data_IF_734652935355
#
_entry.id   IF_734652935355
#
_cell.length_a   1.000
_cell.length_b   1.000
_cell.length_c   1.000
_cell.angle_alpha   90.00
_cell.angle_beta   90.00
_cell.angle_gamma   90.00
#
_symmetry.space_group_name_H-M   'P 1'
#
loop_
_entity.id
_entity.type
_entity.pdbx_description
1 polymer ?
#
# COMPACT_ATOMS: atom_id res chain seq x y z
N UNK A 1 9.14 10.14 -0.23
CA UNK A 1 9.81 9.15 -0.03
C UNK A 1 11.31 9.87 -0.41
N UNK A 2 12.36 9.43 0.07
CA UNK A 2 13.38 9.63 -0.31
C UNK A 2 14.12 8.16 -1.05
N UNK A 3 14.62 8.40 -2.59
CA UNK A 3 15.19 7.67 -3.17
C UNK A 3 15.65 6.30 -2.82
N UNK A 4 17.03 6.52 -1.89
CA UNK A 4 17.79 5.60 -1.36
C UNK A 4 16.64 4.44 -0.11
N UNK A 5 16.15 5.40 0.08
CA UNK A 5 14.91 4.16 0.94
C UNK A 5 14.08 3.68 0.16
N UNK A 6 13.82 4.11 -0.67
CA UNK A 6 12.56 3.80 -1.85
C UNK A 6 12.99 2.20 -2.69
N UNK A 7 14.21 2.50 -2.92
CA UNK A 7 15.49 1.71 -3.34
C UNK A 7 15.94 0.49 -2.48
N UNK A 8 16.06 1.04 -1.18
CA UNK A 8 16.01 -0.59 -0.39
C UNK A 8 15.18 -1.23 -0.22
N UNK A 9 13.82 -0.45 0.29
CA UNK A 9 12.12 -1.61 0.23
C UNK A 9 12.30 -2.12 -0.22
N UNK A 10 12.49 -1.82 -2.42
CA UNK A 10 11.84 -2.38 -3.71
C UNK A 10 12.98 -3.52 -3.71
N UNK A 11 14.03 -3.15 -2.99
CA UNK A 11 15.21 -4.37 -3.20
C UNK A 11 14.82 -5.64 -2.46
N UNK A 12 14.38 -5.55 -1.18
CA UNK A 12 14.06 -5.83 0.25
C UNK A 12 13.11 -6.68 -0.47
N UNK A 13 11.59 -6.54 -1.47
CA UNK A 13 10.64 -6.80 -1.37
C UNK A 13 10.88 -7.67 -3.01
N UNK A 14 11.46 -7.30 -3.27
CA UNK A 14 11.98 -8.27 -4.98
C UNK A 14 13.03 -9.59 -4.51
N UNK A 15 13.74 -9.31 -3.80
CA UNK A 15 14.88 -10.01 -2.33
C UNK A 15 13.94 -11.34 -2.08
N UNK A 16 12.57 -11.23 -2.07
CA UNK A 16 11.52 -12.23 -1.70
C UNK A 16 10.52 -12.42 -2.83
N UNK A 17 10.94 -12.80 -3.98
CA UNK A 17 10.11 -12.93 -4.92
C UNK A 17 9.29 -11.98 -5.81
N UNK A 18 9.20 -10.84 -4.94
CA UNK A 18 8.10 -9.84 -5.71
C UNK A 18 8.67 -8.82 -6.61
N UNK A 19 7.07 -8.26 -6.88
CA UNK A 19 8.27 -7.16 -8.06
C UNK A 19 7.15 -5.70 -7.91
N UNK A 20 7.77 -4.77 -8.06
CA UNK A 20 7.14 -3.56 -7.85
C UNK A 20 7.39 -2.95 -9.47
N UNK A 21 6.39 -3.15 -10.05
CA UNK A 21 5.71 -2.15 -11.39
C UNK A 21 5.54 -1.02 -11.47
N UNK A 22 6.47 -0.42 -12.08
CA UNK A 22 6.32 1.11 -12.51
C UNK A 22 6.54 1.44 -14.20
N UNK A 23 6.70 0.30 -14.79
CA UNK A 23 5.94 0.60 -16.61
C UNK A 23 4.99 1.23 -16.72
N UNK A 24 5.06 1.91 -18.53
CA UNK A 24 3.48 2.59 -18.67
C UNK A 24 2.60 1.67 -18.66
N UNK A 25 2.29 0.82 -18.42
CA UNK A 25 1.21 -0.43 -18.66
C UNK A 25 0.86 0.03 -17.04
N UNK A 26 1.50 -0.09 -15.87
CA UNK A 26 1.40 -0.07 -14.56
C UNK A 26 0.88 1.39 -14.68
N UNK A 27 1.28 2.28 -15.00
CA UNK A 27 0.96 4.02 -15.14
C UNK A 27 -0.54 3.64 -15.91
N UNK A 28 -0.85 3.44 -16.91
CA UNK A 28 -2.40 3.46 -17.32
C UNK A 28 -3.37 2.63 -16.15
N UNK A 29 -3.23 1.74 -15.81
CA UNK A 29 -3.75 1.27 -14.76
C UNK A 29 -4.43 2.22 -13.57
N UNK A 30 -2.74 2.72 -13.09
CA UNK A 30 -3.05 3.48 -11.93
C UNK A 30 -4.03 4.74 -12.43
N UNK A 31 -3.91 5.34 -13.12
CA UNK A 31 -4.53 6.41 -13.75
C UNK A 31 -5.92 5.97 -14.23
N UNK A 32 -6.41 4.46 -14.85
CA UNK A 32 -7.74 4.21 -14.76
C UNK A 32 -8.53 4.63 -13.31
N UNK A 33 -7.70 3.80 -12.44
CA UNK A 33 -8.02 3.46 -11.47
C UNK A 33 -8.02 5.12 -10.48
N UNK A 34 -8.13 6.09 -11.32
CA UNK A 34 -7.29 7.24 -9.76
C UNK A 34 -6.46 7.15 -8.76
N UNK A 35 -5.54 6.18 -8.57
CA UNK A 35 -4.74 5.53 -7.76
C UNK A 35 -3.40 5.90 -7.81
N UNK A 36 -2.94 6.05 -6.90
CA UNK A 36 -1.37 5.95 -6.19
C UNK A 36 -0.52 5.17 -6.47
N UNK A 37 -1.12 3.83 -6.16
CA UNK A 37 -0.58 2.45 -5.85
C UNK A 37 -1.67 1.31 -5.55
N UNK A 38 -1.44 0.38 -6.62
CA UNK A 38 -2.46 -1.03 -5.84
C UNK A 38 -1.74 -1.94 -5.78
N UNK A 39 -2.34 -3.34 -5.43
CA UNK A 39 -1.76 -4.64 -4.81
C UNK A 39 -2.48 -5.24 -6.14
N UNK A 40 -1.63 -6.22 -7.04
CA UNK A 40 -2.49 -7.15 -7.86
C UNK A 40 -2.66 -8.25 -7.26
N UNK A 41 -1.69 -8.89 -6.39
CA UNK A 41 -1.44 -9.56 -5.86
C UNK A 41 -0.37 -10.14 -4.70
N UNK A 42 -0.24 -11.25 -4.24
CA UNK A 42 0.44 -11.17 -3.17
C UNK A 42 2.49 -11.57 -3.74
N UNK A 43 2.98 -10.91 -4.72
CA UNK A 43 4.12 -10.64 -5.43
C UNK A 43 4.07 -9.66 -6.28
N UNK A 44 3.45 -8.47 -6.92
CA UNK A 44 3.02 -7.52 -7.48
C UNK A 44 2.33 -6.40 -7.09
N UNK A 45 2.97 -5.56 -6.86
CA UNK A 45 2.59 -4.37 -6.25
C UNK A 45 2.81 -3.32 -7.91
N UNK A 46 2.00 -2.43 -8.11
CA UNK A 46 2.01 -1.80 -8.95
C UNK A 46 2.15 -0.15 -8.05
N UNK A 47 3.29 0.90 -8.57
CA UNK A 47 3.46 2.31 -7.85
C UNK A 47 3.56 3.40 -8.45
N UNK A 48 3.17 4.48 -8.81
CA UNK A 48 3.85 5.89 -9.36
C UNK A 48 5.10 6.15 -9.27
N UNK A 49 5.84 6.69 -10.35
CA UNK A 49 7.82 6.62 -9.93
C UNK A 49 7.63 7.74 -8.50
N UNK A 50 6.68 8.30 -8.26
CA UNK A 50 7.10 8.77 -6.62
C UNK A 50 6.56 8.58 -5.68
N UNK A 51 6.18 7.41 -5.32
CA UNK A 51 4.91 7.67 -4.08
C UNK A 51 5.51 8.09 -3.17
N UNK A 52 3.97 7.58 -2.23
CA UNK A 52 4.00 8.13 -0.88
C UNK A 52 4.69 7.21 -0.17
N UNK A 53 5.12 7.31 1.11
CA UNK A 53 5.19 6.54 2.42
C UNK A 53 3.99 5.65 2.78
N UNK A 54 3.08 6.49 2.39
CA UNK A 54 2.09 5.47 3.28
C UNK A 54 1.24 4.43 2.04
N UNK A 55 1.18 4.85 0.77
CA UNK A 55 1.25 4.12 -0.57
C UNK A 55 1.90 3.18 -0.68
N UNK A 56 3.45 3.13 -0.13
CA UNK A 56 4.62 1.62 -0.45
C UNK A 56 4.18 1.12 0.40
N UNK A 57 4.41 1.28 2.25
CA UNK A 57 3.33 0.76 3.49
C UNK A 57 2.10 -0.20 2.74
N UNK A 58 1.32 0.91 2.76
CA UNK A 58 -0.15 -0.13 2.33
C UNK A 58 -0.09 -1.30 1.42
N UNK A 59 0.66 -1.25 0.44
CA UNK A 59 0.99 -2.05 -0.64
C UNK A 59 1.72 -3.70 0.07
N UNK A 60 2.56 -3.00 0.72
CA UNK A 60 3.40 -4.46 1.47
C UNK A 60 2.34 -4.98 2.03
N UNK A 61 1.89 -3.91 3.23
CA UNK A 61 0.74 -4.99 4.16
C UNK A 61 0.08 -5.98 3.03
N UNK A 62 -0.89 -4.96 2.18
CA UNK A 62 -1.71 -5.72 1.40
C UNK A 62 -0.93 -7.16 0.28
N UNK A 63 0.00 -7.02 0.09
CA UNK A 63 0.52 -8.18 -0.35
C UNK A 63 0.67 -9.62 0.62
N UNK A 64 1.14 -8.84 2.04
CA UNK A 64 1.34 -9.64 2.94
C UNK A 64 0.17 -10.24 3.52
N UNK A 65 -1.31 -9.76 3.25
CA UNK A 65 -2.28 -10.30 3.37
C UNK A 65 -2.82 -11.27 1.97
N UNK A 66 -2.54 -10.90 1.28
CA UNK A 66 -2.43 -11.75 0.03
C UNK A 66 -1.67 -12.90 0.24
N UNK A 67 -0.59 -12.74 0.89
CA UNK A 67 0.74 -14.23 1.43
C UNK A 67 0.09 -15.61 1.92
N UNK A 68 -1.00 -14.78 3.13
CA UNK A 68 -1.71 -15.22 3.99
C UNK A 68 -2.93 -16.32 3.97
N UNK A 69 -3.14 -15.73 2.79
CA UNK A 69 -4.52 -16.35 2.30
C UNK A 69 -5.39 -15.78 2.79
N UNK A 70 -5.23 -14.68 3.80
CA UNK A 70 -6.24 -13.84 3.53
C UNK A 70 -6.83 -12.93 2.77
N UNK A 71 -6.44 -12.01 1.81
CA UNK A 71 -7.46 -11.49 0.97
C UNK A 71 -8.16 -12.30 0.09
N UNK A 72 -9.41 -12.29 0.33
CA UNK A 72 -10.44 -13.42 -0.68
C UNK A 72 -10.59 -12.37 -1.43
N UNK A 73 -11.10 -10.98 -1.78
CA UNK A 73 -11.69 -10.46 -2.72
C UNK A 73 -13.39 -10.00 -1.72
N UNK A 74 -13.54 -11.15 -1.13
CA UNK A 74 -15.33 -10.66 -0.38
C UNK A 74 -14.96 -9.97 0.92
N UNK A 75 -13.83 -9.70 1.38
CA UNK A 75 -13.61 -8.96 2.46
C UNK A 75 -12.06 -7.59 2.31
N UNK A 76 -12.85 -7.11 1.78
CA UNK A 76 -11.86 -5.95 0.80
C UNK A 76 -11.93 -5.30 2.04
N UNK A 77 -13.00 -4.26 2.56
CA UNK A 77 -13.21 -3.75 3.43
C UNK A 77 -12.40 -4.22 4.98
N UNK A 78 -12.55 -5.15 5.34
CA UNK A 78 -11.93 -5.33 6.62
C UNK A 78 -10.08 -5.10 6.10
N UNK A 79 -9.45 -5.58 5.34
CA UNK A 79 -8.03 -5.84 4.96
C UNK A 79 -8.04 -4.35 4.90
N UNK A 80 -8.75 -3.14 4.36
CA UNK A 80 -8.40 -2.16 4.50
C UNK A 80 -8.22 -1.35 6.02
N UNK A 81 -9.50 -1.60 6.53
CA UNK A 81 -9.56 -1.37 7.92
C UNK A 81 -8.21 -2.02 8.35
N UNK A 82 -7.72 -2.88 8.50
CA UNK A 82 -6.51 -3.54 8.65
C UNK A 82 -5.25 -3.14 8.36
N UNK A 83 -5.28 -2.36 7.15
CA UNK A 83 -3.87 -2.18 6.59
C UNK A 83 -3.92 -0.55 7.29
N UNK A 84 -5.12 0.05 7.22
CA UNK A 84 -5.07 1.72 7.95
C UNK A 84 -4.53 1.50 9.32
N UNK A 85 -4.89 0.71 10.26
CA UNK A 85 -4.86 0.55 11.42
C UNK A 85 -3.24 0.20 11.63
N UNK A 86 -2.91 -0.28 11.02
CA UNK A 86 -1.07 -0.84 11.00
C UNK A 86 -0.23 0.27 10.72
N UNK A 87 -0.86 1.06 9.78
CA UNK A 87 -0.34 2.15 9.18
C UNK A 87 -0.08 3.32 10.40
N UNK A 88 -1.32 3.67 10.90
CA UNK A 88 -1.37 4.26 12.08
C UNK A 88 -0.53 4.22 13.10
N UNK A 89 -0.71 2.52 13.94
CA UNK A 89 -0.11 1.86 14.82
C UNK A 89 1.41 2.21 14.84
N UNK A 90 2.38 2.30 13.26
CA UNK A 90 3.64 2.15 13.05
C UNK A 90 3.86 3.74 12.10
N UNK A 91 2.93 4.71 12.44
CA UNK A 91 3.26 5.59 11.44
C UNK A 91 4.55 6.31 12.09
N UNK A 92 5.01 6.59 13.36
CA UNK A 92 6.54 6.90 13.78
C UNK A 92 7.60 5.71 12.64
N UNK A 93 7.28 4.58 12.85
CA UNK A 93 8.46 3.56 12.56
C UNK A 93 8.71 3.89 10.98
N UNK A 94 7.14 4.15 10.31
CA UNK A 94 7.10 4.60 8.86
C UNK A 94 7.31 6.28 8.45
N UNK A 95 7.45 6.61 9.29
CA UNK A 95 7.93 8.51 9.36
C UNK A 95 6.94 8.91 8.16
N UNK A 96 5.27 8.43 8.56
CA UNK A 96 4.40 9.24 7.93
C UNK A 96 4.34 10.73 8.98
N UNK A 97 4.13 11.65 7.50
CA UNK A 97 3.91 12.85 7.94
C UNK A 97 2.45 13.04 8.77
N UNK A 98 2.35 14.30 9.12
CA UNK A 98 0.98 14.33 9.89
C UNK A 98 -0.20 14.35 8.85
N UNK A 99 0.14 14.74 7.58
CA UNK A 99 -1.13 14.92 6.38
C UNK A 99 -1.22 13.47 6.24
N UNK A 100 -0.04 12.23 6.07
CA UNK A 100 -0.83 11.00 5.36
C UNK A 100 -1.35 10.85 6.84
N UNK A 101 -0.80 10.91 8.10
CA UNK A 101 -1.80 9.93 9.35
C UNK A 101 -3.15 10.74 9.30
N UNK A 102 -3.21 11.90 9.24
CA UNK A 102 -4.64 12.38 9.02
C UNK A 102 -5.74 11.89 8.09
N UNK A 103 -5.01 12.36 6.56
CA UNK A 103 -5.70 10.99 5.77
C UNK A 103 -6.10 9.73 5.89
N UNK A 104 -5.35 8.95 6.29
CA UNK A 104 -5.54 7.46 6.89
C UNK A 104 -6.56 7.44 8.07
N UNK A 105 -6.23 8.29 9.14
CA UNK A 105 -7.32 8.31 10.10
C UNK A 105 -8.65 8.72 9.30
N UNK A 106 -9.21 9.93 8.78
CA UNK A 106 -10.07 10.42 8.32
C UNK A 106 -10.62 8.95 7.37
N UNK A 107 -10.11 8.11 6.30
CA UNK A 107 -10.25 7.29 5.56
C UNK A 107 -10.70 6.28 6.16
N UNK A 108 -9.86 6.09 7.75
CA UNK A 108 -10.40 4.79 8.55
C UNK A 108 -11.52 4.78 9.37
N UNK A 109 -12.13 6.27 9.65
CA UNK A 109 -13.29 6.39 10.14
C UNK A 109 -14.52 6.24 9.43
N UNK A 110 -14.36 6.61 7.98
CA UNK A 110 -15.29 6.18 6.61
C UNK A 110 -15.89 4.75 6.57
N UNK A 111 -14.45 4.20 6.34
CA UNK A 111 -14.66 2.63 6.36
C UNK A 111 -15.19 2.24 7.46
N UNK A 112 -14.85 2.35 8.63
CA UNK A 112 -15.69 1.86 10.02
C UNK A 112 -16.89 2.29 10.09
N UNK A 113 -17.47 3.27 9.43
CA UNK A 113 -19.23 3.59 8.76
C UNK A 113 -20.07 2.91 7.98
N UNK A 114 -19.18 2.26 7.14
CA UNK A 114 -20.11 1.10 6.15
C UNK A 114 -20.11 -0.08 6.77
N UNK A 115 -19.31 -0.53 7.58
CA UNK A 115 -18.86 -1.73 8.36
C UNK A 115 -20.30 -2.23 9.24
#
# INVERSE_FOLDING_TARGET
>A
MDAARFARIKAAFERNGGVIDQSDEAQRLLKYHEAEAATLNAKTIVLKPNPTRAAIFEELIHTAQYRTGRATGANIIKMEIEAAKKLLRFAKRYELNKEDTEAIQSRLNRLLMIT
#
